data_IF_147205996818
#
_entry.id   IF_147205996818
#
_cell.length_a   1.000
_cell.length_b   1.000
_cell.length_c   1.000
_cell.angle_alpha   90.00
_cell.angle_beta   90.00
_cell.angle_gamma   90.00
#
_symmetry.space_group_name_H-M   'P 1'
#
loop_
_entity.id
_entity.type
_entity.pdbx_description
1 polymer ?
#
# COMPACT_ATOMS: atom_id res chain seq x y z
N UNK A 1 -3.67 14.73 -11.87
CA UNK A 1 -2.39 14.53 -11.85
C UNK A 1 -1.70 13.68 -11.90
N UNK A 2 -0.36 13.44 -12.77
CA UNK A 2 0.10 12.13 -12.63
C UNK A 2 1.19 11.73 -11.50
N UNK A 3 1.30 10.43 -10.90
CA UNK A 3 1.64 10.35 -9.56
C UNK A 3 3.13 10.63 -9.91
N UNK A 4 3.89 10.77 -9.04
CA UNK A 4 5.60 11.36 -8.31
C UNK A 4 6.33 9.09 -9.21
N UNK A 5 7.33 9.97 -10.08
CA UNK A 5 8.23 8.70 -10.20
C UNK A 5 9.02 8.30 -8.59
N UNK A 6 9.03 7.40 -8.42
CA UNK A 6 9.63 7.00 -7.21
C UNK A 6 10.56 5.20 -7.53
N UNK A 7 11.98 5.05 -7.46
CA UNK A 7 11.67 3.97 -7.29
C UNK A 7 11.94 3.50 -5.80
N UNK A 8 11.56 2.16 -6.17
CA UNK A 8 10.83 1.48 -4.71
C UNK A 8 12.05 1.34 -3.68
N UNK A 9 12.07 1.95 -2.89
CA UNK A 9 12.78 1.89 -1.14
C UNK A 9 12.63 0.37 -0.78
N UNK A 10 14.22 0.07 -0.05
CA UNK A 10 14.33 -0.97 0.53
C UNK A 10 12.94 -1.21 2.13
N UNK A 11 12.18 -0.49 2.56
CA UNK A 11 11.34 -0.80 2.99
C UNK A 11 9.94 -1.40 2.95
N UNK A 12 9.54 -2.96 3.16
CA UNK A 12 7.65 -3.11 3.19
C UNK A 12 7.39 -2.90 4.65
N UNK A 13 6.10 -1.91 4.97
CA UNK A 13 5.86 -1.39 5.90
C UNK A 13 4.31 -1.73 6.03
N UNK A 14 3.63 -1.40 7.20
CA UNK A 14 2.55 -2.40 7.03
C UNK A 14 1.27 -0.91 7.50
N UNK A 15 -0.03 -1.24 7.68
CA UNK A 15 -0.92 -0.44 7.17
C UNK A 15 -1.68 -0.75 8.43
N UNK A 16 -2.31 0.82 9.64
CA UNK A 16 -2.95 0.53 10.77
C UNK A 16 -4.80 -0.37 10.76
N UNK A 17 -5.25 -0.17 9.37
CA UNK A 17 -6.81 -0.56 8.99
C UNK A 17 -7.12 -0.73 7.72
N UNK A 18 -8.12 -1.22 7.29
CA UNK A 18 -8.43 -1.11 6.09
C UNK A 18 -8.58 -0.50 5.18
N UNK A 19 -8.59 0.83 5.60
CA UNK A 19 -8.31 1.73 4.80
C UNK A 19 -7.47 3.34 4.78
N UNK A 20 -6.88 3.49 4.15
CA UNK A 20 -5.72 4.83 3.76
C UNK A 20 -5.80 6.07 4.20
N UNK A 21 -5.36 6.11 5.89
CA UNK A 21 -5.25 7.91 6.23
C UNK A 21 -4.96 8.32 5.43
N UNK A 22 -4.69 9.95 5.66
CA UNK A 22 -4.03 10.97 5.07
C UNK A 22 -2.64 11.15 5.79
N UNK A 23 -2.08 10.25 6.81
CA UNK A 23 -0.56 10.13 7.03
C UNK A 23 -0.07 9.18 6.48
N UNK A 24 -1.20 7.80 6.40
CA UNK A 24 -0.21 7.13 5.72
C UNK A 24 -0.22 7.15 4.14
N UNK A 25 -0.72 7.73 3.45
CA UNK A 25 -0.82 7.88 2.23
C UNK A 25 0.50 8.62 1.85
N UNK A 26 1.12 9.71 2.93
CA UNK A 26 1.87 10.95 2.66
C UNK A 26 3.05 9.82 2.91
N UNK A 27 3.03 8.70 4.23
CA UNK A 27 4.06 7.90 4.34
C UNK A 27 4.96 6.80 3.33
N UNK A 28 3.48 6.55 2.57
CA UNK A 28 3.74 5.67 1.45
C UNK A 28 4.49 6.50 -0.01
N UNK A 29 4.54 7.87 0.25
CA UNK A 29 4.93 8.76 -0.82
C UNK A 29 6.61 8.58 -0.20
N UNK A 30 7.42 8.51 0.47
CA UNK A 30 8.68 8.42 1.60
C UNK A 30 9.93 7.50 0.34
N UNK A 31 10.63 7.91 -0.22
CA UNK A 31 11.67 6.94 -1.00
C UNK A 31 11.94 5.84 -0.40
N UNK A 32 12.23 5.94 0.67
CA UNK A 32 12.44 4.59 1.79
C UNK A 32 11.41 3.59 1.58
N UNK A 33 9.98 3.35 1.37
CA UNK A 33 8.69 2.75 1.38
C UNK A 33 9.16 2.24 -0.53
N UNK A 34 9.20 0.73 -0.39
CA UNK A 34 9.21 -0.01 -1.66
C UNK A 34 7.75 -1.06 -1.72
N UNK A 35 6.67 -0.92 -0.63
CA UNK A 35 5.86 -2.06 -0.83
C UNK A 35 5.39 -1.73 1.09
N UNK A 36 3.92 -2.38 0.80
CA UNK A 36 3.14 -2.84 1.76
C UNK A 36 2.79 -4.39 1.84
N UNK A 37 2.84 -5.07 3.10
CA UNK A 37 2.08 -5.74 3.94
C UNK A 37 1.09 -5.60 4.13
N UNK A 38 0.15 -6.95 3.56
CA UNK A 38 -1.41 -6.44 4.53
C UNK A 38 -1.50 -7.77 5.32
N UNK A 39 -2.45 -7.37 6.47
CA UNK A 39 -2.42 -8.75 7.64
C UNK A 39 -4.13 -8.33 7.47
N UNK A 40 -4.40 -9.06 8.17
CA UNK A 40 -6.06 -9.83 8.46
C UNK A 40 -7.23 -8.23 8.94
N UNK A 41 -6.00 -7.74 9.82
CA UNK A 41 -6.79 -6.13 10.17
C UNK A 41 -7.39 -5.43 9.24
N UNK A 42 -6.62 -5.75 7.78
CA UNK A 42 -6.87 -5.16 6.68
C UNK A 42 -7.64 -5.49 5.49
N UNK A 43 -7.98 -6.71 5.33
CA UNK A 43 -9.13 -7.59 4.91
C UNK A 43 -10.35 -7.94 5.49
N UNK A 44 -11.55 -6.54 4.47
CA UNK A 44 -12.64 -7.17 5.46
C UNK A 44 -13.73 -7.72 4.59
N UNK A 45 -13.17 -7.46 3.25
CA UNK A 45 -14.10 -8.54 2.32
C UNK A 45 -13.12 -8.19 0.69
N UNK A 46 -13.92 -8.80 -0.69
CA UNK A 46 -12.88 -8.66 -1.59
C UNK A 46 -13.19 -7.25 -2.24
N UNK A 47 -14.08 -6.69 -2.14
CA UNK A 47 -14.34 -4.96 -2.58
C UNK A 47 -13.37 -4.53 -2.03
N UNK A 48 -13.26 -4.28 -0.67
CA UNK A 48 -12.49 -3.19 0.09
C UNK A 48 -11.59 -3.40 -0.22
N UNK A 49 -11.08 -5.01 -0.26
CA UNK A 49 -9.19 -4.93 -0.46
C UNK A 49 -8.93 -4.82 -2.00
N UNK A 50 -9.64 -4.67 -3.27
CA UNK A 50 -10.01 -3.89 -4.32
C UNK A 50 -9.59 -2.94 -4.02
N UNK A 51 -10.13 -1.96 -3.65
CA UNK A 51 -10.38 -0.82 -3.37
C UNK A 51 -9.05 0.09 -2.74
N UNK A 52 -8.47 -0.87 -1.63
CA UNK A 52 -7.38 -0.28 -0.66
C UNK A 52 -6.18 -0.86 -1.78
N UNK A 53 -6.13 -2.07 -2.80
CA UNK A 53 -5.15 -2.12 -3.45
C UNK A 53 -5.15 -1.08 -4.58
N UNK A 54 -6.23 -0.56 -4.74
CA UNK A 54 -6.37 0.36 -6.14
C UNK A 54 -5.66 1.92 -5.52
N UNK A 55 -6.15 1.97 -4.29
CA UNK A 55 -5.77 3.62 -3.66
C UNK A 55 -4.14 3.35 -3.70
N UNK A 56 -3.38 2.27 -3.02
CA UNK A 56 -2.34 2.00 -2.79
C UNK A 56 -1.32 1.92 -4.18
N UNK A 57 -2.04 1.75 -5.34
CA UNK A 57 -1.13 1.70 -6.19
C UNK A 57 -1.02 2.83 -7.45
N UNK A 58 -2.41 3.64 -6.81
CA UNK A 58 -2.41 4.89 -7.52
C UNK A 58 -1.49 6.42 -6.92
N UNK A 59 -0.76 5.93 -5.86
CA UNK A 59 0.25 6.87 -4.96
C UNK A 59 1.03 7.37 -5.71
N UNK A 60 2.40 6.49 -6.78
CA UNK A 60 3.62 6.65 -7.21
C UNK A 60 3.55 5.76 -8.09
N UNK A 61 4.67 5.98 -9.28
CA UNK A 61 4.89 4.84 -9.91
C UNK A 61 6.84 4.55 -9.75
N UNK A 62 6.88 3.19 -9.92
CA UNK A 62 6.16 2.22 -9.75
C UNK A 62 5.73 1.71 -8.60
N UNK A 63 4.09 1.30 -9.22
CA UNK A 63 3.39 0.96 -7.43
C UNK A 63 3.77 0.52 -6.44
N UNK A 64 3.41 0.66 -5.53
CA UNK A 64 4.20 -0.11 -4.48
C UNK A 64 4.01 -1.79 -4.58
N UNK A 65 4.54 -2.39 -3.78
CA UNK A 65 4.66 -3.85 -3.79
C UNK A 65 3.78 -4.17 -3.11
N UNK A 66 2.41 -5.08 -3.39
CA UNK A 66 1.41 -5.66 -2.17
C UNK A 66 1.75 -6.76 -2.01
N UNK A 67 2.25 -7.48 -0.67
CA UNK A 67 2.41 -8.46 -0.23
C UNK A 67 1.22 -9.00 1.06
N UNK A 68 0.71 -10.11 1.23
CA UNK A 68 -0.23 -10.60 2.31
C UNK A 68 0.88 -12.16 2.11
N UNK A 69 0.29 -12.79 3.72
CA UNK A 69 0.95 -14.05 3.64
C UNK A 69 -0.51 -14.82 3.65
N UNK A 70 -0.42 -15.82 2.15
CA UNK A 70 -1.23 -16.76 2.52
C UNK A 70 -0.65 -17.69 2.25
N UNK A 71 -0.52 -18.82 3.25
CA UNK A 71 0.23 -20.31 3.18
C UNK A 71 -0.57 -21.26 2.81
N UNK A 72 -2.25 -20.80 3.27
CA UNK A 72 -3.26 -22.36 3.56
C UNK A 72 -4.34 -21.40 4.53
#
# INVERSE_FOLDING_TARGET
MKPPVLPRGPLLVDLAGPVLTAEERERFLHPAVGGVILFARNCLDAAQVRALCTDLHALRQPSLLIAIDQEG
#
